data_IF_194914730350
#
_entry.id   IF_194914730350
#
_cell.length_a   1.000
_cell.length_b   1.000
_cell.length_c   1.000
_cell.angle_alpha   90.00
_cell.angle_beta   90.00
_cell.angle_gamma   90.00
#
_symmetry.space_group_name_H-M   'P 1'
#
loop_
_entity.id
_entity.type
_entity.pdbx_description
1 polymer ?
#
# COMPACT_ATOMS: atom_id res chain seq x y z
N UNK A 1 20.95 1.00 0.06
CA UNK A 1 21.33 2.39 0.67
C UNK A 1 20.21 1.56 1.74
N UNK A 2 20.85 1.25 3.44
CA UNK A 2 19.72 1.42 3.94
C UNK A 2 19.80 2.90 4.98
N UNK A 3 18.93 3.62 5.22
CA UNK A 3 18.63 4.71 5.74
C UNK A 3 17.44 5.89 5.42
N UNK A 4 16.60 5.49 4.68
CA UNK A 4 15.90 6.52 5.03
C UNK A 4 14.14 6.48 5.65
N UNK A 5 14.31 7.46 6.30
CA UNK A 5 13.03 7.39 7.44
C UNK A 5 11.74 7.40 5.97
N UNK A 6 11.05 6.04 6.61
CA UNK A 6 9.92 6.15 5.90
C UNK A 6 8.83 7.51 5.98
N UNK A 7 7.64 7.21 4.99
CA UNK A 7 6.93 8.19 5.49
C UNK A 7 5.72 8.00 6.43
N UNK A 8 5.22 8.77 6.82
CA UNK A 8 4.13 8.74 8.02
C UNK A 8 3.26 7.73 7.39
N UNK A 9 2.81 7.88 6.35
CA UNK A 9 1.37 6.77 5.79
C UNK A 9 2.20 5.67 5.42
N UNK A 10 3.31 5.78 5.18
CA UNK A 10 4.01 3.86 5.14
C UNK A 10 4.07 3.40 6.46
N UNK A 11 4.77 4.38 7.52
CA UNK A 11 4.74 3.52 8.58
C UNK A 11 3.35 3.52 9.59
N UNK A 12 1.93 4.01 9.74
CA UNK A 12 1.15 3.67 9.29
C UNK A 12 0.43 2.22 8.89
N UNK A 13 -0.03 2.49 7.62
CA UNK A 13 -0.01 1.27 6.89
C UNK A 13 0.60 -0.39 6.95
N UNK A 14 2.29 -0.01 7.83
CA UNK A 14 3.38 -1.32 8.38
C UNK A 14 2.44 -1.55 9.51
N UNK A 15 2.20 -0.74 10.57
CA UNK A 15 1.57 -0.74 11.85
C UNK A 15 0.75 -1.67 11.99
N UNK A 16 -0.37 -0.70 10.59
CA UNK A 16 -2.02 -1.55 10.34
C UNK A 16 -1.78 -3.43 9.79
N UNK A 17 -1.06 -3.28 8.73
CA UNK A 17 -0.93 -4.69 8.68
C UNK A 17 0.17 -5.38 9.20
N UNK A 18 1.21 -5.23 10.59
CA UNK A 18 1.64 -6.26 11.86
C UNK A 18 0.54 -6.30 12.61
N UNK A 19 -0.77 -5.68 12.81
CA UNK A 19 -1.91 -5.03 13.79
C UNK A 19 -2.62 -6.32 13.56
N UNK A 20 -2.91 -6.68 11.99
CA UNK A 20 -4.12 -7.37 11.43
C UNK A 20 -3.40 -8.92 11.45
N UNK A 21 -2.03 -9.18 11.17
CA UNK A 21 -1.43 -10.46 11.34
C UNK A 21 -1.29 -11.20 12.93
N UNK A 22 -1.07 -10.16 13.56
CA UNK A 22 -1.30 -10.19 15.14
C UNK A 22 -2.93 -11.27 15.54
N UNK A 23 -3.39 -10.11 14.82
CA UNK A 23 -5.49 -11.13 15.44
C UNK A 23 -5.04 -12.18 14.77
N UNK A 24 -4.68 -12.32 13.27
CA UNK A 24 -5.10 -13.46 12.47
C UNK A 24 -4.47 -14.72 12.94
N UNK A 25 -2.63 -14.58 13.56
CA UNK A 25 -2.15 -15.51 14.66
C UNK A 25 -3.05 -15.66 15.32
N UNK A 26 -3.43 -15.15 16.43
CA UNK A 26 -4.55 -15.31 17.68
C UNK A 26 -5.82 -15.92 17.26
N UNK A 27 -6.03 -15.63 16.19
CA UNK A 27 -7.35 -16.99 15.69
C UNK A 27 -6.83 -18.22 15.45
N UNK A 28 -6.01 -18.36 14.78
CA UNK A 28 -5.40 -19.40 14.21
C UNK A 28 -4.91 -20.27 15.23
N UNK A 29 -4.38 -19.68 16.28
CA UNK A 29 -3.63 -20.60 17.82
C UNK A 29 -4.80 -21.04 18.52
N UNK A 30 -6.13 -19.72 18.43
CA UNK A 30 -7.31 -20.52 19.30
C UNK A 30 -7.73 -21.36 18.41
N UNK A 31 -7.98 -21.60 17.07
CA UNK A 31 -8.61 -22.75 16.74
C UNK A 31 -8.17 -23.91 17.11
N UNK A 32 -6.48 -23.75 17.25
CA UNK A 32 -5.50 -24.92 17.47
C UNK A 32 -5.93 -25.79 18.68
N UNK A 33 -6.28 -24.58 19.53
CA UNK A 33 -6.30 -24.99 21.05
C UNK A 33 -7.61 -25.38 21.25
N UNK A 34 -8.52 -25.55 20.47
CA UNK A 34 -9.86 -26.00 20.43
C UNK A 34 -9.88 -27.42 20.51
N UNK A 35 -9.32 -27.91 19.75
CA UNK A 35 -9.10 -28.95 19.26
C UNK A 35 -8.29 -29.67 20.63
N UNK A 36 -7.13 -29.55 21.52
CA UNK A 36 -6.81 -30.20 22.80
C UNK A 36 -8.05 -30.48 23.74
N UNK A 37 -7.62 -31.68 24.37
CA UNK A 37 -8.04 -31.75 25.44
C UNK A 37 -8.64 -30.96 26.13
N UNK A 38 -9.79 -30.27 27.34
CA UNK A 38 -10.37 -29.84 27.94
C UNK A 38 -9.23 -29.08 28.82
N UNK A 39 -8.61 -29.95 29.53
CA UNK A 39 -7.35 -29.69 30.38
C UNK A 39 -6.34 -28.99 30.39
N UNK A 40 -6.07 -29.32 28.97
CA UNK A 40 -4.84 -28.36 28.21
C UNK A 40 -4.97 -27.23 27.42
N UNK A 41 -6.59 -26.61 27.56
CA UNK A 41 -6.98 -25.31 26.48
C UNK A 41 -6.52 -24.47 27.24
N UNK A 42 -5.73 -23.64 26.68
CA UNK A 42 -5.55 -22.17 27.32
C UNK A 42 -6.95 -21.07 26.84
N UNK A 43 -7.00 -20.15 27.94
CA UNK A 43 -7.90 -19.39 27.67
C UNK A 43 -7.84 -18.33 26.86
N UNK A 44 -8.74 -17.81 25.99
CA UNK A 44 -8.32 -16.69 24.43
C UNK A 44 -7.93 -15.87 25.04
N UNK A 45 -7.66 -15.27 26.68
CA UNK A 45 -7.21 -14.28 26.78
C UNK A 45 -5.58 -14.51 26.85
N UNK A 46 -5.25 -16.21 27.51
CA UNK A 46 -3.56 -16.20 27.80
C UNK A 46 -3.29 -15.94 26.13
N UNK A 47 -4.21 -16.99 24.95
CA UNK A 47 -3.34 -16.60 23.36
C UNK A 47 -3.39 -15.46 23.21
N UNK A 48 -4.09 -14.64 23.44
CA UNK A 48 -4.51 -12.85 23.19
C UNK A 48 -2.90 -12.23 23.84
N UNK A 49 -2.36 -12.43 24.80
CA UNK A 49 -1.30 -12.04 25.69
C UNK A 49 0.21 -12.89 25.25
N UNK A 50 -0.18 -14.15 24.59
CA UNK A 50 1.18 -14.79 24.61
C UNK A 50 1.47 -14.38 22.73
N UNK A 51 0.47 -13.89 22.34
CA UNK A 51 0.71 -13.76 20.65
C UNK A 51 1.30 -12.35 20.58
N UNK A 52 0.32 -11.31 21.54
CA UNK A 52 0.84 -9.85 21.93
C UNK A 52 2.45 -9.46 22.14
N UNK A 53 3.31 -10.44 23.16
CA UNK A 53 4.54 -10.45 23.28
C UNK A 53 5.29 -10.99 22.47
N UNK A 54 4.98 -12.05 21.84
CA UNK A 54 5.54 -12.69 20.68
C UNK A 54 5.77 -11.30 19.52
N UNK A 55 4.76 -10.70 19.32
CA UNK A 55 4.83 -10.25 18.30
C UNK A 55 5.58 -9.06 18.68
N UNK A 56 5.48 -8.38 19.74
CA UNK A 56 6.26 -7.05 20.47
C UNK A 56 7.97 -7.37 20.50
N UNK A 57 8.05 -8.51 20.69
CA UNK A 57 9.74 -9.29 20.63
C UNK A 57 10.23 -9.48 19.70
N UNK A 58 9.14 -9.94 18.14
CA UNK A 58 9.61 -9.91 17.30
C UNK A 58 9.98 -8.82 16.25
N UNK A 59 9.07 -8.02 16.48
CA UNK A 59 8.69 -6.63 15.47
C UNK A 59 9.52 -5.62 16.24
N UNK A 60 9.99 -5.99 17.00
CA UNK A 60 9.89 -4.44 18.00
C UNK A 60 9.08 -3.42 18.03
N UNK A 61 7.75 -3.91 18.40
CA UNK A 61 6.91 -2.73 17.89
C UNK A 61 5.78 -2.67 19.05
N UNK A 62 6.37 -2.04 20.11
CA UNK A 62 5.16 -2.18 21.39
C UNK A 62 3.81 -1.33 21.24
N UNK A 63 3.40 -0.89 20.01
CA UNK A 63 2.18 -0.57 19.59
C UNK A 63 1.51 -1.62 19.05
N UNK A 64 1.43 -2.61 18.77
CA UNK A 64 0.39 -4.20 18.67
C UNK A 64 -0.09 -4.10 20.26
N UNK A 65 -1.43 -4.27 20.03
CA UNK A 65 -2.51 -4.63 20.48
C UNK A 65 -3.39 -5.40 20.49
N UNK A 66 -3.44 -6.88 21.01
CA UNK A 66 -4.22 -7.96 20.75
C UNK A 66 -5.44 -8.14 21.51
N UNK A 67 -6.51 -7.27 21.16
CA UNK A 67 -7.60 -7.53 22.71
C UNK A 67 -8.41 -8.59 21.87
N UNK A 68 -8.72 -9.48 23.35
CA UNK A 68 -9.99 -10.64 23.22
C UNK A 68 -11.43 -10.21 22.48
N UNK A 69 -11.83 -9.04 22.75
CA UNK A 69 -12.94 -8.85 21.83
C UNK A 69 -13.46 -8.48 20.56
N UNK A 70 -11.99 -8.36 20.05
CA UNK A 70 -11.93 -7.60 18.74
C UNK A 70 -11.80 -9.49 18.17
N UNK A 71 -10.47 -9.95 18.57
CA UNK A 71 -10.77 -11.54 18.24
C UNK A 71 -11.82 -12.66 18.51
N UNK A 72 -12.20 -12.07 19.18
CA UNK A 72 -13.70 -13.08 19.38
C UNK A 72 -14.90 -12.25 18.41
N UNK A 73 -15.21 -10.97 18.39
CA UNK A 73 -15.64 -10.72 16.83
C UNK A 73 -15.19 -11.18 15.25
N UNK A 74 -14.09 -11.21 15.07
CA UNK A 74 -13.54 -11.89 14.40
C UNK A 74 -13.82 -13.56 14.00
N UNK A 75 -13.96 -14.40 15.13
CA UNK A 75 -14.17 -15.62 14.99
C UNK A 75 -15.05 -15.90 14.51
N UNK A 76 -16.50 -14.62 15.08
CA UNK A 76 -17.83 -14.68 14.17
C UNK A 76 -18.23 -14.33 13.49
N UNK A 77 -16.91 -14.11 12.26
CA UNK A 77 -17.25 -13.42 11.04
C UNK A 77 -17.57 -12.10 10.81
N UNK A 78 -16.92 -11.15 12.00
CA UNK A 78 -16.60 -9.89 11.57
C UNK A 78 -15.11 -9.12 10.84
N UNK A 79 -15.74 -8.59 10.08
CA UNK A 79 -14.57 -8.40 8.99
C UNK A 79 -13.68 -6.70 9.94
N UNK A 80 -12.62 -6.43 9.08
CA UNK A 80 -11.67 -5.61 9.25
C UNK A 80 -12.14 -4.65 9.12
N UNK A 81 -11.72 -3.34 9.44
CA UNK A 81 -11.34 -2.33 9.06
C UNK A 81 -10.85 -1.94 7.76
N UNK A 82 -9.58 -2.62 7.69
CA UNK A 82 -8.35 -2.74 6.84
C UNK A 82 -9.35 -3.50 5.74
N UNK A 83 -9.99 -5.18 5.76
CA UNK A 83 -11.00 -5.30 4.99
C UNK A 83 -11.93 -5.07 4.88
N UNK A 84 -13.06 -4.22 5.39
CA UNK A 84 -14.07 -3.46 4.81
C UNK A 84 -13.50 -2.42 3.94
N UNK A 85 -12.31 -1.70 4.43
CA UNK A 85 -11.82 -0.40 3.53
C UNK A 85 -11.53 -0.70 2.01
N UNK A 86 -10.94 -1.97 2.18
CA UNK A 86 -10.30 -2.42 0.59
C UNK A 86 -11.77 -3.49 -0.30
N UNK A 87 -12.45 -4.20 0.83
CA UNK A 87 -13.90 -4.10 0.23
C UNK A 87 -14.69 -2.97 -0.66
N UNK A 88 -15.32 -2.16 0.59
CA UNK A 88 -16.06 -0.97 -0.10
C UNK A 88 -15.39 0.27 -0.92
N UNK A 89 -13.93 0.18 -0.35
CA UNK A 89 -13.56 1.43 -1.56
C UNK A 89 -12.55 1.26 -2.13
N UNK A 90 -12.17 -0.15 -2.52
CA UNK A 90 -11.38 -0.35 -3.73
C UNK A 90 -12.17 -0.03 -5.29
N UNK A 91 -11.42 0.36 -6.29
CA UNK A 91 -12.20 0.46 -7.64
C UNK A 91 -11.72 -0.05 -8.24
N UNK A 92 -10.69 -1.11 -7.96
CA UNK A 92 -10.45 -2.14 -8.60
C UNK A 92 -10.45 -3.51 -7.87
N UNK A 93 -10.72 -4.64 -8.51
CA UNK A 93 -10.52 -6.22 -7.63
C UNK A 93 -8.89 -6.30 -8.01
N UNK A 94 -8.56 -7.59 -6.92
CA UNK A 94 -7.50 -7.92 -7.11
C UNK A 94 -6.48 -8.46 -8.37
N UNK A 95 -7.56 -8.94 -8.93
CA UNK A 95 -7.15 -9.43 -10.66
C UNK A 95 -6.66 -8.14 -11.54
N UNK A 96 -7.59 -7.17 -11.24
CA UNK A 96 -7.27 -5.89 -12.11
C UNK A 96 -6.30 -4.77 -11.60
N UNK A 97 -5.53 -5.16 -9.99
CA UNK A 97 -4.80 -4.54 -9.24
C UNK A 97 -3.71 -5.12 -9.87
N UNK A 98 -3.31 -6.18 -10.28
CA UNK A 98 -2.23 -7.16 -10.66
C UNK A 98 -1.84 -6.79 -11.66
N UNK A 99 -3.30 -6.41 -12.73
CA UNK A 99 -2.95 -6.38 -14.12
C UNK A 99 -2.46 -5.32 -14.56
N UNK A 100 -2.83 -3.87 -13.49
CA UNK A 100 -2.23 -2.70 -13.61
C UNK A 100 -0.70 -2.53 -13.34
N UNK A 101 -0.49 -3.10 -11.95
CA UNK A 101 0.91 -3.81 -11.57
C UNK A 101 1.96 -4.07 -12.78
N UNK A 102 1.65 -4.93 -13.32
CA UNK A 102 2.02 -5.78 -14.36
C UNK A 102 2.40 -5.18 -15.53
N UNK A 103 1.21 -4.25 -16.07
CA UNK A 103 1.89 -3.07 -17.01
C UNK A 103 2.75 -2.38 -16.30
N UNK A 104 2.94 -1.54 -14.75
CA UNK A 104 3.54 -0.66 -14.66
C UNK A 104 4.91 -1.39 -14.34
N UNK A 105 5.64 -2.49 -14.42
CA UNK A 105 6.60 -3.28 -14.40
C UNK A 105 7.00 -3.27 -15.93
N UNK A 106 6.62 -3.47 -16.71
CA UNK A 106 6.67 -3.38 -18.12
C UNK A 106 6.69 -1.86 -18.76
N UNK A 107 6.43 -1.11 -18.28
CA UNK A 107 6.81 0.62 -18.92
C UNK A 107 8.46 0.30 -17.91
N UNK A 108 8.84 0.10 -16.58
CA UNK A 108 9.48 0.17 -15.57
C UNK A 108 10.85 -0.23 -16.73
N UNK A 109 10.46 -2.05 -17.21
CA UNK A 109 11.42 -2.51 -17.21
C UNK A 109 12.08 -1.97 -19.19
N UNK A 110 11.12 -1.59 -20.17
CA UNK A 110 11.30 -0.60 -21.50
C UNK A 110 12.16 1.14 -20.86
N UNK A 111 11.94 1.47 -19.39
CA UNK A 111 12.75 2.96 -18.88
C UNK A 111 11.62 3.74 -19.07
N UNK A 112 10.18 4.03 -19.67
CA UNK A 112 8.93 4.57 -19.68
C UNK A 112 8.74 5.27 -18.52
N UNK A 113 9.17 6.51 -18.38
CA UNK A 113 8.54 7.24 -17.26
C UNK A 113 7.06 6.73 -16.40
N UNK A 114 6.82 7.12 -15.19
CA UNK A 114 5.66 6.65 -14.57
C UNK A 114 5.15 8.14 -14.27
N UNK A 115 3.48 8.13 -15.08
CA UNK A 115 3.28 9.62 -15.00
C UNK A 115 1.60 9.48 -14.34
N UNK A 116 1.44 10.19 -13.50
CA UNK A 116 0.66 10.07 -12.53
C UNK A 116 -0.75 10.20 -14.40
N UNK A 117 -0.55 10.67 -14.80
CA UNK A 117 -1.79 10.49 -16.27
C UNK A 117 -2.06 9.25 -17.13
N UNK A 118 -0.51 8.66 -17.01
CA UNK A 118 -0.53 7.33 -17.49
C UNK A 118 -1.00 6.28 -16.97
N UNK A 119 -1.40 6.67 -15.87
CA UNK A 119 -1.66 5.38 -14.86
C UNK A 119 -2.96 5.73 -14.16
N UNK A 120 -3.35 7.27 -14.06
CA UNK A 120 -4.94 7.36 -14.77
C UNK A 120 -5.37 6.97 -15.65
N UNK A 121 -4.60 6.98 -16.92
CA UNK A 121 -5.88 6.64 -18.36
C UNK A 121 -5.61 5.51 -17.90
N UNK A 122 -4.74 4.44 -18.03
CA UNK A 122 -4.80 2.98 -18.34
C UNK A 122 -6.01 2.50 -16.87
N UNK A 123 -6.25 3.01 -15.65
CA UNK A 123 -6.70 2.90 -14.84
C UNK A 123 -8.44 3.35 -15.28
N UNK A 124 -8.53 4.01 -15.78
CA UNK A 124 -9.70 4.60 -16.14
C UNK A 124 -10.16 3.82 -17.43
N UNK A 125 -9.61 3.72 -18.31
CA UNK A 125 -9.89 2.57 -19.64
C UNK A 125 -10.56 1.14 -19.02
N UNK A 126 -9.89 1.01 -18.33
CA UNK A 126 -10.25 -0.32 -17.64
C UNK A 126 -11.49 -0.78 -17.01
N UNK A 127 -11.54 0.51 -15.68
CA UNK A 127 -12.89 0.52 -14.99
C UNK A 127 -14.19 0.87 -15.85
N UNK A 128 -13.92 2.01 -17.21
CA UNK A 128 -14.91 2.28 -18.30
C UNK A 128 -15.28 1.17 -18.44
N UNK A 129 -14.49 0.29 -19.34
CA UNK A 129 -14.70 -0.81 -19.73
C UNK A 129 -15.40 -1.80 -19.05
N UNK A 130 -15.25 -1.95 -17.98
CA UNK A 130 -16.04 -2.96 -16.63
C UNK A 130 -17.18 -2.58 -16.30
N UNK A 131 -17.36 -1.07 -15.65
CA UNK A 131 -18.31 -0.31 -14.94
C UNK A 131 -19.29 0.78 -15.99
N UNK A 132 -18.73 0.91 -16.67
CA UNK A 132 -19.48 1.70 -18.47
C UNK A 132 -20.17 3.06 -17.22
N UNK A 133 -21.53 3.30 -17.83
CA UNK A 133 -21.69 4.64 -17.32
C UNK A 133 -22.00 4.38 -15.82
N UNK A 134 -21.95 3.86 -15.29
CA UNK A 134 -21.48 3.66 -13.35
C UNK A 134 -20.19 4.55 -13.11
N UNK A 135 -19.52 4.46 -13.89
CA UNK A 135 -17.79 4.91 -13.78
C UNK A 135 -18.34 6.38 -13.86
N UNK A 136 -17.45 7.41 -12.74
CA UNK A 136 -17.49 8.78 -12.68
C UNK A 136 -16.54 9.27 -14.03
N UNK A 137 -17.34 10.02 -14.92
CA UNK A 137 -16.83 10.51 -16.45
C UNK A 137 -15.22 11.30 -15.92
N UNK A 138 -15.10 12.02 -14.18
CA UNK A 138 -13.82 12.20 -13.58
C UNK A 138 -12.62 11.64 -13.79
N UNK A 139 -13.09 10.03 -13.77
CA UNK A 139 -11.92 9.04 -14.26
C UNK A 139 -11.58 9.00 -12.25
N UNK A 140 -10.78 8.22 -11.97
CA UNK A 140 -10.09 7.95 -10.46
C UNK A 140 -9.06 9.76 -10.58
N UNK A 141 -9.14 10.19 -9.57
CA UNK A 141 -8.78 11.34 -9.10
C UNK A 141 -7.29 11.18 -8.77
N UNK A 142 -6.77 12.26 -8.63
CA UNK A 142 -5.26 12.40 -8.41
C UNK A 142 -4.54 11.86 -7.38
N UNK A 143 -4.99 11.79 -6.08
CA UNK A 143 -5.38 11.14 -4.87
C UNK A 143 -5.09 9.75 -4.85
N UNK A 144 -6.27 9.09 -5.69
CA UNK A 144 -5.85 7.40 -6.19
C UNK A 144 -4.99 6.94 -6.49
N UNK A 145 -4.33 7.51 -7.64
CA UNK A 145 -3.01 7.45 -8.21
C UNK A 145 -2.06 7.72 -7.22
N UNK A 146 -1.83 8.37 -6.25
CA UNK A 146 -0.62 8.47 -5.17
C UNK A 146 -0.95 7.16 -4.33
N UNK A 147 -2.09 7.13 -4.01
CA UNK A 147 -1.85 6.03 -2.76
C UNK A 147 -1.43 4.97 -3.23
N UNK A 148 -2.09 4.66 -4.49
CA UNK A 148 -1.65 3.87 -5.50
C UNK A 148 -0.18 2.90 -5.81
N UNK A 149 0.52 4.44 -6.10
CA UNK A 149 2.16 4.72 -6.53
C UNK A 149 2.48 4.16 -5.07
N UNK A 150 2.12 4.48 -3.81
CA UNK A 150 2.61 4.42 -2.63
C UNK A 150 2.37 2.92 -2.12
N UNK A 151 1.36 2.24 -2.55
CA UNK A 151 0.77 0.75 -2.28
C UNK A 151 1.87 0.01 -3.13
N UNK A 152 2.29 0.20 -3.99
CA UNK A 152 3.31 -0.77 -4.84
C UNK A 152 4.67 -0.25 -5.17
N UNK A 153 4.79 0.67 -4.06
CA UNK A 153 6.49 1.48 -4.18
C UNK A 153 7.30 0.41 -3.90
N UNK A 154 7.08 -0.48 -2.78
CA UNK A 154 8.18 -1.52 -2.89
C UNK A 154 8.50 -2.37 -3.77
N UNK A 155 7.35 -2.53 -5.37
CA UNK A 155 7.46 -3.69 -6.34
C UNK A 155 8.13 -2.70 -7.23
N UNK A 156 7.42 -1.76 -7.44
CA UNK A 156 8.15 -1.32 -8.77
C UNK A 156 9.51 -0.27 -8.51
N UNK A 157 10.12 0.15 -7.35
CA UNK A 157 10.67 0.93 -6.90
C UNK A 157 12.12 -0.13 -7.20
N UNK A 158 11.96 -1.42 -7.51
CA UNK A 158 13.06 -2.58 -7.56
C UNK A 158 13.59 -2.05 -9.22
N UNK A 159 13.11 -1.82 -9.98
CA UNK A 159 12.65 -1.87 -11.13
C UNK A 159 13.72 -0.58 -12.11
N UNK A 160 13.23 0.78 -10.98
CA UNK A 160 13.37 2.00 -11.21
C UNK A 160 15.06 2.48 -10.85
N UNK A 161 15.44 1.65 -9.26
CA UNK A 161 16.61 1.58 -9.09
C UNK A 161 18.05 0.92 -9.22
N UNK A 162 17.10 0.30 -10.51
CA UNK A 162 18.53 -1.26 -11.11
C UNK A 162 18.56 -0.50 -12.75
N UNK A 163 18.01 0.39 -13.52
CA UNK A 163 18.18 0.93 -14.74
C UNK A 163 19.26 1.53 -15.01
N UNK A 164 20.25 1.15 -15.42
CA UNK A 164 21.45 2.27 -15.81
C UNK A 164 20.96 2.89 -17.10
N UNK A 165 21.34 4.64 -16.77
CA UNK A 165 21.00 5.31 -17.59
C UNK A 165 22.17 5.29 -18.52
N UNK A 166 22.59 5.23 -19.73
CA UNK A 166 23.58 5.24 -20.45
C UNK A 166 24.05 7.03 -20.00
N UNK A 167 25.12 7.26 -19.74
CA UNK A 167 26.01 8.34 -19.12
C UNK A 167 26.55 8.93 -21.00
N UNK A 168 25.88 9.92 -20.95
CA UNK A 168 26.27 10.70 -21.97
C UNK A 168 24.80 12.28 -22.87
N UNK A 169 25.10 12.93 -22.60
CA UNK A 169 24.89 14.09 -23.02
C UNK A 169 23.75 15.12 -22.77
N UNK A 170 23.77 16.34 -22.20
CA UNK A 170 23.63 17.19 -22.57
C UNK A 170 21.91 17.28 -22.62
N UNK A 171 20.83 17.47 -21.67
CA UNK A 171 19.89 18.44 -21.54
C UNK A 171 18.97 17.98 -20.57
N UNK A 172 18.89 18.94 -19.62
CA UNK A 172 18.11 18.52 -18.38
C UNK A 172 16.47 19.52 -18.62
N UNK A 173 15.88 19.27 -20.07
CA UNK A 173 14.61 19.83 -19.98
C UNK A 173 13.65 19.04 -20.70
N UNK A 174 12.89 18.20 -20.09
CA UNK A 174 11.97 17.31 -20.24
C UNK A 174 11.36 16.32 -18.96
N UNK A 175 11.76 16.90 -17.98
CA UNK A 175 10.86 16.03 -16.99
C UNK A 175 9.49 16.53 -17.15
N UNK A 176 8.53 16.01 -17.26
CA UNK A 176 7.43 16.07 -17.55
C UNK A 176 6.60 16.15 -16.42
N UNK A 177 6.25 17.39 -15.84
CA UNK A 177 5.84 17.87 -14.62
C UNK A 177 5.27 17.09 -13.57
N UNK A 178 4.50 16.29 -14.12
CA UNK A 178 3.55 15.27 -13.65
C UNK A 178 4.22 13.51 -13.39
N UNK A 179 5.82 13.14 -13.59
CA UNK A 179 6.37 12.06 -13.36
C UNK A 179 6.23 12.16 -11.67
N UNK A 180 5.58 10.46 -11.66
CA UNK A 180 5.37 9.88 -9.95
C UNK A 180 6.77 9.71 -9.89
N UNK A 181 7.73 9.11 -10.51
CA UNK A 181 9.15 9.33 -9.92
C UNK A 181 10.23 9.56 -11.57
N UNK A 182 11.08 10.53 -10.99
CA UNK A 182 11.88 11.11 -12.07
C UNK A 182 13.20 10.52 -11.48
N UNK A 183 14.01 9.94 -13.03
CA UNK A 183 15.18 9.43 -13.04
C UNK A 183 16.14 10.38 -12.79
N UNK A 184 16.57 11.21 -12.11
CA UNK A 184 17.84 12.32 -12.51
C UNK A 184 19.41 10.98 -12.09
N UNK A 185 20.69 12.07 -12.09
CA UNK A 185 21.47 11.19 -12.22
C UNK A 185 22.17 10.71 -10.81
N UNK A 186 20.83 10.37 -9.55
CA UNK A 186 21.48 10.03 -8.37
C UNK A 186 20.49 8.92 -8.22
N UNK A 187 19.23 8.86 -8.81
CA UNK A 187 18.42 7.94 -8.66
C UNK A 187 16.97 8.19 -8.81
N UNK A 188 16.35 7.18 -8.79
CA UNK A 188 14.76 7.37 -8.91
C UNK A 188 14.02 8.29 -7.69
N UNK A 189 13.84 9.27 -7.70
CA UNK A 189 12.97 10.37 -6.65
C UNK A 189 11.74 10.27 -7.63
N UNK A 190 11.35 10.79 -6.26
CA UNK A 190 9.37 11.18 -6.63
C UNK A 190 9.30 12.65 -6.33
N UNK A 191 8.63 12.87 -8.00
CA UNK A 191 8.49 13.79 -8.34
C UNK A 191 7.99 15.07 -7.36
N UNK A 192 8.99 15.69 -7.07
CA UNK A 192 8.67 17.22 -6.16
C UNK A 192 8.60 17.71 -7.15
N UNK A 193 7.05 17.77 -7.49
CA UNK A 193 6.47 19.03 -8.64
C UNK A 193 6.39 20.29 -6.95
N UNK A 194 6.68 21.95 -7.44
CA UNK A 194 6.39 23.04 -7.09
C UNK A 194 5.03 23.02 -6.16
N UNK A 195 5.05 22.75 -4.88
CA UNK A 195 3.72 23.18 -4.23
C UNK A 195 3.58 24.82 -4.61
N UNK A 196 2.61 24.63 -5.63
CA UNK A 196 2.00 26.13 -5.66
C UNK A 196 1.43 27.02 -4.58
N UNK A 197 1.54 27.66 -3.77
CA UNK A 197 1.86 28.24 -2.49
C UNK A 197 0.29 29.31 -3.11
N UNK A 198 -0.96 28.91 -3.01
CA UNK A 198 -2.14 29.99 -2.91
C UNK A 198 -1.26 31.33 -1.67
N UNK A 199 -1.50 32.08 -2.25
CA UNK A 199 -1.23 33.85 -2.00
C UNK A 199 -2.47 33.54 -1.69
N UNK A 200 -3.71 34.14 -0.41
CA UNK A 200 -4.57 34.69 0.23
C UNK A 200 -4.61 35.97 -0.73
N UNK A 201 -5.28 36.10 -1.52
CA UNK A 201 -5.54 38.12 -2.01
C UNK A 201 -5.88 38.76 -0.87
N UNK A 202 -5.37 39.83 -0.48
CA UNK A 202 -6.20 40.92 0.07
C UNK A 202 -7.17 41.59 -0.77
N UNK A 203 -8.14 42.28 -0.12
CA UNK A 203 -8.87 43.34 -1.08
C UNK A 203 -8.30 44.66 -0.95
#
# INVERSE_FOLDING_TARGET
MVGRAKSQASKKRITSTHQEQAIADAIHRYNENKEKPREERKSLRAICREVQEEWRTQKKDNNITVNNCTVTRRLQGGRSCLQANVENHAWLTHDEEESVVGYLLELATRGLPLTHKALKLHVDTLLQARLGNTFPQTGVGRNWTDRFATRHADRVRQYWSSTPIPKGTHDAENVEEDCLWATDETGAQPGGGPKERQVPGDE
#
